data_IF_184938818959
#
_entry.id   IF_184938818959
#
_cell.length_a   1.000
_cell.length_b   1.000
_cell.length_c   1.000
_cell.angle_alpha   90.00
_cell.angle_beta   90.00
_cell.angle_gamma   90.00
#
_symmetry.space_group_name_H-M   'P 1'
#
loop_
_entity.id
_entity.type
_entity.pdbx_description
1 polymer ?
#
# COMPACT_ATOMS: atom_id res chain seq x y z
N UNK A 1 17.66 -5.63 11.45
CA UNK A 1 16.89 -4.95 10.44
C UNK A 1 18.17 -5.58 9.14
N UNK A 2 17.05 -6.01 7.82
CA UNK A 2 17.95 -6.16 6.50
C UNK A 2 18.67 -4.65 6.17
N UNK A 3 19.37 -4.97 5.65
CA UNK A 3 20.34 -4.04 4.90
C UNK A 3 19.08 -3.32 3.64
N UNK A 4 18.51 -4.09 2.81
CA UNK A 4 17.46 -3.44 2.32
C UNK A 4 16.65 -2.24 2.17
N UNK A 5 16.52 -1.73 3.60
CA UNK A 5 16.10 -0.67 4.07
C UNK A 5 17.18 0.76 3.53
N UNK A 6 18.45 0.59 3.58
CA UNK A 6 19.56 1.77 3.77
C UNK A 6 20.07 1.81 2.52
N UNK A 7 20.08 1.17 1.49
CA UNK A 7 20.45 1.29 0.38
C UNK A 7 19.96 1.27 -0.67
N UNK A 8 19.59 2.78 -1.01
CA UNK A 8 18.79 3.42 -2.09
C UNK A 8 17.42 3.90 -2.54
N UNK A 9 17.42 5.00 -2.62
CA UNK A 9 16.05 5.51 -3.11
C UNK A 9 15.07 4.90 -3.55
N UNK A 10 14.57 3.99 -2.02
CA UNK A 10 12.91 3.37 -1.85
C UNK A 10 12.07 4.52 -2.17
N UNK A 11 11.27 4.93 -3.05
CA UNK A 11 10.07 5.94 -3.08
C UNK A 11 9.29 5.73 -1.94
N UNK A 12 8.89 6.71 -1.38
CA UNK A 12 7.93 6.95 -0.02
C UNK A 12 6.26 6.69 -1.20
N UNK A 13 5.16 6.56 -0.51
CA UNK A 13 3.99 6.51 -1.05
C UNK A 13 3.24 7.31 -0.37
N UNK A 14 1.86 7.59 -0.49
CA UNK A 14 1.49 8.80 0.18
C UNK A 14 -0.27 8.12 0.17
N UNK A 15 -0.47 7.32 0.86
CA UNK A 15 -1.51 6.37 0.79
C UNK A 15 -2.65 6.54 1.64
N UNK A 16 -4.30 6.55 0.96
CA UNK A 16 -5.43 6.94 2.08
C UNK A 16 -5.29 5.13 2.76
N UNK A 17 -6.28 5.35 3.53
CA UNK A 17 -6.73 4.37 4.62
C UNK A 17 -8.16 4.03 4.48
N UNK A 18 -7.93 2.95 3.80
CA UNK A 18 -9.43 2.51 3.66
C UNK A 18 -10.24 1.46 4.30
N UNK A 19 -9.97 0.24 5.31
CA UNK A 19 -10.30 -0.33 6.10
C UNK A 19 -8.96 -0.80 7.23
N UNK A 20 -9.70 -1.45 8.12
CA UNK A 20 -8.53 -2.25 8.62
C UNK A 20 -8.87 -4.03 8.88
N UNK A 21 -8.25 -4.62 9.41
CA UNK A 21 -8.38 -6.05 9.92
C UNK A 21 -7.80 -6.01 11.54
N UNK A 22 -8.57 -6.77 12.30
CA UNK A 22 -8.65 -7.22 13.64
C UNK A 22 -7.27 -7.64 14.43
N UNK A 23 -5.98 -7.24 14.99
CA UNK A 23 -5.36 -8.05 15.41
C UNK A 23 -5.41 -9.24 16.29
N UNK A 24 -4.69 -10.13 16.05
CA UNK A 24 -4.52 -11.86 16.74
C UNK A 24 -3.41 -11.59 17.72
N UNK A 25 -3.82 -12.77 18.85
CA UNK A 25 -2.82 -13.05 20.23
C UNK A 25 -2.92 -11.61 20.46
N UNK A 26 -1.95 -11.18 21.10
CA UNK A 26 -1.86 -9.87 21.82
C UNK A 26 -2.60 -8.62 21.55
N UNK A 27 -3.19 -8.61 20.22
CA UNK A 27 -3.62 -7.23 19.10
C UNK A 27 -4.51 -7.51 19.37
N UNK A 28 -5.55 -8.40 20.08
CA UNK A 28 -6.93 -8.39 19.77
C UNK A 28 -7.57 -7.13 19.42
N UNK A 29 -7.10 -6.16 20.74
CA UNK A 29 -8.17 -5.41 21.12
C UNK A 29 -7.88 -4.24 20.20
N UNK A 30 -7.35 -4.02 19.26
CA UNK A 30 -6.43 -3.15 18.70
C UNK A 30 -6.95 -3.46 16.86
N UNK A 31 -6.57 -2.43 16.02
CA UNK A 31 -6.38 -3.11 14.52
C UNK A 31 -5.18 -3.51 14.27
N UNK A 32 -4.51 -4.67 13.54
CA UNK A 32 -3.65 -5.58 13.24
C UNK A 32 -2.83 -4.99 11.86
N UNK A 33 -4.00 -4.93 10.87
CA UNK A 33 -3.19 -4.44 9.68
C UNK A 33 -4.09 -3.32 9.22
N UNK A 34 -3.66 -2.67 8.09
CA UNK A 34 -4.85 -2.18 7.50
C UNK A 34 -4.65 -1.81 5.92
N UNK A 35 -5.62 -1.55 5.14
CA UNK A 35 -6.56 -1.76 3.75
C UNK A 35 -5.68 -0.52 3.09
N UNK A 36 -4.73 -0.03 2.01
CA UNK A 36 -4.42 1.43 2.09
C UNK A 36 -4.50 1.01 0.40
N UNK A 37 -5.08 2.63 -0.15
CA UNK A 37 -4.78 2.92 -1.68
C UNK A 37 -4.55 4.62 -2.02
N UNK A 38 -4.13 4.30 -3.35
CA UNK A 38 -3.80 5.21 -3.65
C UNK A 38 -4.74 5.51 -4.59
N UNK A 39 -5.21 7.17 -4.91
CA UNK A 39 -6.36 8.12 -5.52
C UNK A 39 -5.94 7.82 -7.25
N UNK A 40 -7.74 7.49 -7.92
CA UNK A 40 -7.18 7.76 -9.65
C UNK A 40 -7.76 9.17 -9.99
N UNK A 41 -7.49 9.94 -10.13
CA UNK A 41 -8.24 11.12 -10.59
C UNK A 41 -8.90 11.59 -11.77
N UNK A 42 -8.69 10.16 -12.77
CA UNK A 42 -9.83 10.30 -13.61
C UNK A 42 -10.96 9.38 -13.69
N UNK A 43 -11.28 8.52 -12.60
CA UNK A 43 -12.00 8.02 -12.21
C UNK A 43 -12.83 8.74 -10.76
N UNK A 44 -11.86 9.10 -9.94
CA UNK A 44 -12.42 10.02 -8.76
C UNK A 44 -12.41 8.56 -7.85
N UNK A 45 -11.57 7.42 -7.80
CA UNK A 45 -11.51 6.38 -7.25
C UNK A 45 -10.76 6.18 -6.42
N UNK A 46 -10.83 5.38 -5.53
CA UNK A 46 -9.64 5.01 -4.48
C UNK A 46 -9.47 3.30 -5.02
N UNK A 47 -8.00 3.30 -5.19
CA UNK A 47 -8.01 1.86 -5.58
C UNK A 47 -6.41 1.30 -4.83
N UNK A 48 -6.89 0.28 -4.27
CA UNK A 48 -6.81 -0.66 -3.46
C UNK A 48 -4.43 -0.90 -3.94
N UNK A 49 -3.84 -0.61 -2.88
CA UNK A 49 -2.71 -0.99 -3.23
C UNK A 49 -1.89 -2.02 -2.60
N UNK A 50 -1.86 -1.77 -0.98
CA UNK A 50 -1.42 -3.02 -0.28
C UNK A 50 -2.24 -3.23 1.06
N UNK A 51 -1.83 -4.22 1.78
CA UNK A 51 -2.41 -4.40 3.14
C UNK A 51 -0.94 -4.43 4.11
N UNK A 52 -0.96 -3.67 4.81
CA UNK A 52 -0.17 -3.11 5.78
C UNK A 52 -0.04 -3.12 7.56
N UNK A 53 0.71 -4.33 7.90
CA UNK A 53 0.69 -4.53 9.53
C UNK A 53 2.19 -4.37 9.88
N UNK A 54 2.91 -3.37 9.21
CA UNK A 54 4.67 -3.72 10.00
C UNK A 54 4.79 -1.83 9.78
N UNK A 55 5.99 -1.34 10.84
CA UNK A 55 6.16 -0.15 11.04
C UNK A 55 5.62 0.82 12.30
N UNK A 56 4.09 -0.24 13.31
CA UNK A 56 3.50 0.21 13.88
C UNK A 56 4.36 0.06 14.96
N UNK A 57 4.56 1.00 16.26
CA UNK A 57 4.40 0.60 17.47
C UNK A 57 3.02 -0.28 18.29
N UNK A 58 3.08 -0.53 19.14
CA UNK A 58 1.67 -0.97 20.34
C UNK A 58 1.29 0.25 20.60
N UNK A 59 1.73 1.38 21.17
CA UNK A 59 1.26 2.85 21.21
C UNK A 59 0.64 3.25 20.40
N UNK A 60 1.60 3.36 19.00
CA UNK A 60 0.86 3.84 17.84
C UNK A 60 -0.64 3.40 17.19
N UNK A 61 -0.51 1.62 17.53
CA UNK A 61 -2.03 0.78 17.24
C UNK A 61 -2.85 0.98 18.09
N UNK A 62 -2.86 1.48 19.48
CA UNK A 62 -3.63 2.10 20.20
C UNK A 62 -4.43 3.35 19.94
N UNK A 63 -3.39 4.38 19.61
CA UNK A 63 -3.87 5.74 19.15
C UNK A 63 -4.80 5.49 18.14
N UNK A 64 -3.84 5.11 17.34
CA UNK A 64 -4.81 4.72 15.50
C UNK A 64 -5.84 4.05 15.38
N UNK A 65 -6.36 3.00 16.53
CA UNK A 65 -7.85 2.27 16.97
C UNK A 65 -8.59 3.34 17.37
N UNK A 66 -7.95 4.14 18.26
CA UNK A 66 -9.29 5.27 19.14
C UNK A 66 -9.80 5.97 18.15
N UNK A 67 -8.51 6.83 16.88
CA UNK A 67 -8.95 7.86 15.88
C UNK A 67 -9.91 7.10 14.82
N UNK A 68 -9.90 5.61 14.15
CA UNK A 68 -9.98 5.66 12.75
C UNK A 68 -11.24 4.85 13.49
N UNK A 69 -11.50 4.39 15.03
CA UNK A 69 -12.81 3.91 15.20
C UNK A 69 -13.63 4.55 14.89
N UNK A 70 -13.19 6.27 15.27
CA UNK A 70 -14.82 7.36 15.01
C UNK A 70 -15.43 7.41 13.27
N UNK A 71 -14.30 6.67 12.42
CA UNK A 71 -14.71 6.96 11.21
C UNK A 71 -15.13 5.50 10.53
N UNK A 72 -15.98 4.49 11.26
CA UNK A 72 -15.84 3.29 10.53
C UNK A 72 -17.35 3.29 9.80
N UNK A 73 -17.16 2.75 8.87
CA UNK A 73 -18.67 3.10 7.45
C UNK A 73 -18.90 1.27 7.83
N UNK A 74 -19.94 0.83 7.24
CA UNK A 74 -20.60 -0.59 7.50
C UNK A 74 -20.13 -1.13 6.07
N UNK A 75 -19.85 -0.38 5.19
CA UNK A 75 -19.78 -0.63 3.71
C UNK A 75 -18.78 -0.32 3.12
N UNK A 76 -18.42 -0.40 2.10
CA UNK A 76 -17.36 -0.21 1.22
C UNK A 76 -17.80 1.02 0.48
N UNK A 77 -17.51 2.33 0.34
CA UNK A 77 -17.94 2.97 -0.64
C UNK A 77 -17.82 2.37 -2.22
N UNK A 78 -18.86 3.07 -3.28
CA UNK A 78 -18.88 2.67 -4.30
C UNK A 78 -18.12 3.56 -5.37
N UNK A 79 -17.19 4.20 -4.77
CA UNK A 79 -15.49 4.71 -5.44
C UNK A 79 -14.19 3.75 -4.83
N UNK A 80 -14.67 2.89 -3.85
CA UNK A 80 -13.56 2.27 -3.61
C UNK A 80 -13.21 1.40 -4.50
N UNK A 81 -12.14 0.77 -5.52
CA UNK A 81 -11.82 -0.01 -5.90
C UNK A 81 -11.10 -1.07 -5.43
N UNK A 82 -11.46 -2.42 -5.04
CA UNK A 82 -10.58 -3.31 -4.37
C UNK A 82 -11.41 -4.57 -4.45
N UNK A 83 -10.30 -5.58 -4.08
CA UNK A 83 -10.38 -7.23 -4.67
C UNK A 83 -12.00 -7.37 -4.27
N UNK A 84 -12.38 -8.44 -5.62
CA UNK A 84 -13.55 -8.31 -6.40
C UNK A 84 -14.14 -9.68 -5.00
N UNK A 85 -14.85 -10.06 -4.29
CA UNK A 85 -15.65 -11.18 -3.89
C UNK A 85 -15.42 -10.89 -2.00
N UNK A 86 -15.62 -12.43 -1.49
CA UNK A 86 -15.63 -12.27 -0.25
C UNK A 86 -14.14 -12.16 0.58
N UNK A 87 -13.17 -12.98 -0.21
CA UNK A 87 -11.73 -13.21 0.37
C UNK A 87 -11.27 -11.74 0.61
N UNK A 88 -10.70 -11.79 1.72
CA UNK A 88 -9.55 -10.76 1.59
C UNK A 88 -10.17 -9.35 1.54
N UNK A 89 -11.19 -9.21 2.00
CA UNK A 89 -12.24 -7.76 2.63
C UNK A 89 -11.74 -7.48 4.04
N UNK A 90 -11.37 -6.25 4.54
CA UNK A 90 -11.25 -6.02 5.22
C UNK A 90 -12.10 -6.21 6.38
N UNK A 91 -12.29 -5.90 8.06
CA UNK A 91 -12.60 -6.64 9.18
C UNK A 91 -13.72 -5.24 9.30
N UNK A 92 -13.18 -4.08 8.95
CA UNK A 92 -13.98 -2.73 9.38
C UNK A 92 -13.48 -1.48 8.06
N UNK A 93 -14.33 -0.90 7.59
CA UNK A 93 -13.90 -0.08 6.38
C UNK A 93 -14.26 1.33 7.33
N UNK A 94 -13.30 2.35 6.25
CA UNK A 94 -13.36 3.90 6.91
C UNK A 94 -13.90 4.71 5.71
N UNK A 95 -14.36 5.36 6.64
CA UNK A 95 -14.60 6.85 5.35
C UNK A 95 -12.81 7.39 4.87
N UNK A 96 -12.80 7.67 3.48
CA UNK A 96 -11.38 7.86 3.60
C UNK A 96 -11.39 8.99 3.89
N UNK A 97 -10.01 9.37 5.03
CA UNK A 97 -9.73 11.06 5.62
C UNK A 97 -8.28 10.68 6.21
N UNK A 98 -7.44 9.73 6.28
CA UNK A 98 -6.57 10.03 6.46
C UNK A 98 -5.50 9.35 5.59
N UNK A 99 -4.58 9.96 5.85
CA UNK A 99 -3.14 9.24 4.27
C UNK A 99 -2.13 9.41 5.09
N UNK A 100 -1.41 8.39 4.79
CA UNK A 100 -0.09 7.58 5.54
C UNK A 100 1.04 7.71 4.54
N UNK A 101 2.04 8.27 5.07
CA UNK A 101 3.11 7.42 4.21
C UNK A 101 4.10 6.55 4.61
N UNK A 102 4.19 5.56 3.55
CA UNK A 102 4.44 4.27 3.20
C UNK A 102 5.66 4.24 2.18
N UNK A 103 6.35 3.45 3.14
CA UNK A 103 7.96 2.87 2.39
C UNK A 103 7.77 1.18 1.80
N UNK A 104 8.31 0.92 0.77
CA UNK A 104 8.00 0.16 0.28
C UNK A 104 9.97 -0.52 -0.41
N UNK A 105 9.85 -1.85 -0.73
CA UNK A 105 11.24 -2.10 -1.22
C UNK A 105 11.17 -2.08 -2.74
N UNK A 106 9.72 -2.59 -3.14
CA UNK A 106 9.74 -2.92 -4.44
C UNK A 106 8.25 -2.68 -4.90
N UNK A 107 7.53 -2.46 -6.03
CA UNK A 107 6.43 -2.71 -6.44
C UNK A 107 6.45 -3.72 -7.21
N UNK A 108 5.17 -4.82 -6.79
CA UNK A 108 4.75 -5.20 -8.08
C UNK A 108 3.46 -6.19 -8.80
N UNK A 109 3.40 -6.78 -9.82
CA UNK A 109 2.09 -7.14 -10.37
C UNK A 109 1.15 -8.29 -9.36
N UNK A 110 -0.05 -7.71 -8.95
CA UNK A 110 -1.16 -8.21 -8.27
C UNK A 110 -2.61 -8.31 -9.01
N UNK A 111 -3.00 -9.73 -8.77
CA UNK A 111 -4.46 -10.13 -9.18
C UNK A 111 -5.02 -9.83 -8.27
N UNK A 112 -5.11 -9.23 -7.28
CA UNK A 112 -5.67 -8.73 -5.73
C UNK A 112 -5.93 -7.32 -5.94
N UNK A 113 -4.97 -6.39 -5.73
CA UNK A 113 -4.73 -5.13 -5.68
C UNK A 113 -5.69 -4.59 -7.30
N UNK A 114 -6.05 -3.14 -6.77
CA UNK A 114 -6.44 -2.45 -8.10
C UNK A 114 -5.49 -1.23 -8.91
N UNK A 115 -4.69 -0.68 -8.08
CA UNK A 115 -3.75 0.16 -8.00
C UNK A 115 -3.31 0.30 -9.44
N UNK A 116 -3.30 0.90 -10.38
CA UNK A 116 -3.15 1.40 -11.43
C UNK A 116 -3.28 0.30 -12.99
N UNK A 117 -4.32 -0.45 -12.46
CA UNK A 117 -4.86 -1.39 -13.59
C UNK A 117 -5.16 -0.71 -14.52
N UNK A 118 -5.65 0.49 -15.09
CA UNK A 118 -6.14 1.32 -15.90
C UNK A 118 -5.34 1.84 -16.55
N UNK A 119 -4.16 2.09 -16.17
CA UNK A 119 -2.47 2.29 -16.30
C UNK A 119 -2.00 1.48 -17.11
N UNK A 120 -2.15 0.86 -17.84
CA UNK A 120 -1.53 -0.55 -18.73
C UNK A 120 -0.44 -1.07 -18.33
N UNK A 121 -0.26 -1.56 -16.96
CA UNK A 121 1.08 -1.72 -16.41
C UNK A 121 0.67 -3.35 -16.58
N UNK A 122 -0.55 -4.25 -17.13
CA UNK A 122 -0.42 -5.16 -16.98
C UNK A 122 -1.27 -5.55 -18.72
N UNK A 123 -0.59 -5.80 -19.60
CA UNK A 123 -0.90 -6.26 -21.10
C UNK A 123 -2.53 -6.91 -20.93
N UNK A 124 -2.70 -8.04 -20.29
CA UNK A 124 -4.14 -8.19 -19.95
C UNK A 124 -5.10 -7.45 -19.39
N UNK A 125 -4.79 -6.35 -18.59
CA UNK A 125 -5.99 -5.73 -17.68
C UNK A 125 -6.29 -5.92 -16.36
N UNK A 126 -5.50 -7.38 -16.00
CA UNK A 126 -6.31 -7.96 -14.91
C UNK A 126 -5.50 -7.75 -13.62
N UNK A 127 -4.23 -7.10 -13.36
CA UNK A 127 -3.94 -7.32 -12.36
C UNK A 127 -3.40 -5.61 -12.29
N UNK A 128 -3.58 -5.44 -10.51
CA UNK A 128 -2.90 -4.12 -10.24
C UNK A 128 -1.40 -4.35 -9.46
N UNK A 129 -0.55 -3.02 -9.28
CA UNK A 129 0.40 -3.22 -8.31
C UNK A 129 0.06 -3.21 -7.05
N UNK A 130 0.67 -3.45 -6.93
CA UNK A 130 1.13 -4.09 -5.10
C UNK A 130 2.73 -3.55 -4.85
N UNK A 131 2.48 -3.69 -2.68
CA UNK A 131 4.08 -3.06 -2.51
C UNK A 131 4.26 -3.88 -1.94
N UNK A 132 5.69 -3.94 -2.27
CA UNK A 132 6.83 -5.59 -0.99
C UNK A 132 7.07 -5.32 0.19
N UNK A 133 7.01 -5.41 0.98
CA UNK A 133 7.24 -5.39 2.41
C UNK A 133 6.91 -3.78 2.46
N UNK A 134 5.79 -3.72 2.81
CA UNK A 134 5.50 -1.78 2.63
C UNK A 134 5.85 -1.73 4.35
N UNK A 135 5.75 -0.39 5.14
CA UNK A 135 6.30 -0.07 6.56
C UNK A 135 5.82 1.16 6.75
N UNK A 136 5.24 1.62 7.18
CA UNK A 136 4.39 2.79 8.09
C UNK A 136 5.25 3.76 8.69
N UNK A 137 5.56 4.77 7.99
CA UNK A 137 6.46 5.69 8.33
C UNK A 137 5.85 6.78 9.17
N UNK A 138 4.60 7.53 8.91
CA UNK A 138 4.11 8.43 9.19
C UNK A 138 2.52 8.94 9.01
N UNK A 139 1.73 9.49 10.01
CA UNK A 139 0.57 10.06 9.11
C UNK A 139 1.03 11.37 7.91
N UNK A 140 0.02 11.63 7.26
CA UNK A 140 0.27 13.13 6.61
C UNK A 140 -0.97 14.13 6.89
N UNK A 141 -1.13 14.64 7.74
CA UNK A 141 -1.88 15.69 8.22
C UNK A 141 -2.15 16.94 6.94
N UNK A 142 -0.72 17.05 6.96
CA UNK A 142 -0.90 17.76 5.75
C UNK A 142 -1.26 17.67 4.55
N UNK A 143 -2.18 16.27 3.98
CA UNK A 143 -2.47 16.19 2.53
C UNK A 143 -3.85 15.85 2.95
N UNK A 144 -4.95 15.65 2.19
CA UNK A 144 -6.60 15.57 1.72
C UNK A 144 -5.92 14.00 1.10
N UNK A 145 -6.94 13.01 1.34
CA UNK A 145 -7.27 11.70 0.65
C UNK A 145 -6.81 12.08 -1.31
N UNK A 146 -7.89 13.20 -1.94
CA UNK A 146 -7.52 13.51 -2.87
C UNK A 146 -5.81 13.93 -3.73
N UNK A 147 -5.50 14.34 -2.56
CA UNK A 147 -3.81 14.78 -2.94
C UNK A 147 -2.65 13.48 -2.46
N UNK A 148 -3.31 12.16 -2.08
CA UNK A 148 -2.43 11.13 -1.79
C UNK A 148 -1.66 10.65 -3.37
N UNK A 149 -0.92 9.82 -3.03
CA UNK A 149 -0.04 9.70 -4.36
C UNK A 149 -1.13 8.75 -5.54
N UNK A 150 -1.28 9.16 -7.11
CA UNK A 150 -1.97 8.94 -7.83
C UNK A 150 -1.59 7.39 -8.55
N UNK A 151 -2.72 6.81 -8.79
CA UNK A 151 -2.38 5.53 -9.87
C UNK A 151 -1.70 5.61 -10.84
N UNK A 152 -1.73 6.56 -11.42
CA UNK A 152 -0.76 7.40 -12.53
C UNK A 152 1.02 7.10 -11.58
N UNK A 153 1.07 7.42 -10.91
CA UNK A 153 2.71 7.70 -10.03
C UNK A 153 2.94 6.39 -9.97
N UNK A 154 2.06 5.51 -9.34
CA UNK A 154 2.15 3.94 -9.22
C UNK A 154 2.72 3.37 -10.19
N UNK A 155 2.15 4.05 -11.08
CA UNK A 155 2.40 3.09 -12.64
C UNK A 155 3.55 3.53 -13.03
N UNK A 156 3.86 4.63 -12.86
CA UNK A 156 5.29 5.61 -12.96
C UNK A 156 6.26 4.90 -12.72
N UNK A 157 6.25 5.09 -11.39
CA UNK A 157 6.97 4.02 -10.28
C UNK A 157 7.49 2.90 -10.94
N UNK A 158 6.69 1.97 -10.68
CA UNK A 158 6.45 0.41 -10.86
C UNK A 158 7.33 0.47 -12.53
N UNK A 159 7.09 1.28 -13.49
CA UNK A 159 7.49 0.98 -14.94
C UNK A 159 9.09 1.35 -14.69
N UNK A 160 9.65 2.31 -14.02
CA UNK A 160 10.74 3.04 -13.49
C UNK A 160 11.64 2.00 -12.78
N UNK A 161 11.03 1.30 -12.01
CA UNK A 161 12.05 -0.03 -11.67
C UNK A 161 12.29 -1.28 -12.33
N UNK A 162 11.65 -1.29 -13.48
CA UNK A 162 11.45 -2.58 -14.25
C UNK A 162 12.57 -2.54 -14.94
N UNK A 163 12.63 -0.59 -15.74
CA UNK A 163 13.35 -0.52 -16.14
C UNK A 163 14.62 -0.55 -15.39
N UNK A 164 15.09 -0.55 -14.42
CA UNK A 164 16.26 -0.04 -13.51
C UNK A 164 16.80 -2.11 -13.79
N UNK A 165 15.90 -2.72 -13.30
CA UNK A 165 16.30 -4.00 -12.70
C UNK A 165 16.55 -4.78 -14.36
N UNK A 166 16.12 -4.35 -15.62
CA UNK A 166 16.42 -4.53 -16.78
C UNK A 166 18.44 -4.13 -16.91
N UNK A 167 18.43 -3.44 -16.59
CA UNK A 167 19.70 -2.68 -17.23
C UNK A 167 20.94 -3.47 -15.87
N UNK A 168 20.39 -3.37 -14.78
CA UNK A 168 21.27 -4.39 -14.17
C UNK A 168 21.65 -5.77 -14.69
N UNK A 169 22.08 -6.22 -16.01
CA UNK A 169 22.78 -7.14 -16.55
C UNK A 169 22.98 -8.33 -15.16
N UNK A 170 23.18 -9.56 -15.22
CA UNK A 170 23.83 -10.71 -14.63
C UNK A 170 24.63 -10.13 -13.85
N UNK A 171 24.77 -10.17 -12.33
CA UNK A 171 25.85 -9.75 -11.43
C UNK A 171 26.47 -11.26 -11.84
N UNK A 172 27.77 -10.78 -12.39
CA UNK A 172 29.11 -11.00 -11.89
C UNK A 172 29.29 -11.91 -10.39
N UNK A 173 29.03 -13.41 -10.55
CA UNK A 173 29.91 -13.83 -9.37
C UNK A 173 31.08 -13.30 -9.56
N UNK A 174 31.63 -12.85 -7.98
CA UNK A 174 32.79 -12.39 -7.96
C UNK A 174 33.09 -13.83 -6.93
N UNK A 175 33.04 -15.01 -7.64
CA UNK A 175 33.71 -16.26 -6.86
C UNK A 175 35.30 -16.32 -6.27
N UNK A 176 35.13 -15.84 -4.88
CA UNK A 176 36.72 -15.57 -4.30
C UNK A 176 36.36 -17.39 -4.17
N UNK A 177 37.52 -18.12 -4.77
CA UNK A 177 38.17 -19.17 -3.77
C UNK A 177 39.28 -18.84 -2.73
N UNK A 178 39.16 -19.56 -2.08
CA UNK A 178 40.35 -19.42 -0.94
C UNK A 178 41.19 -20.37 -1.12
#
# INVERSE_FOLDING_TARGET
VKKDYLAGVGDSLDLVVLGAYYGRGKRTSVYGAFLLACYNPSTDSYESVCNIGTGFSEQVLEELHAELSQIVIDRPKPFYSHSAGNQHQPDVWFEPRHVWEVKTADLTLSPRYKAGCKEGVDPAGEKGISLRFPRFIKPRDDKKPNEATSSRQVAEMYHKQESVSKKKGPAVDDDFEY
#
